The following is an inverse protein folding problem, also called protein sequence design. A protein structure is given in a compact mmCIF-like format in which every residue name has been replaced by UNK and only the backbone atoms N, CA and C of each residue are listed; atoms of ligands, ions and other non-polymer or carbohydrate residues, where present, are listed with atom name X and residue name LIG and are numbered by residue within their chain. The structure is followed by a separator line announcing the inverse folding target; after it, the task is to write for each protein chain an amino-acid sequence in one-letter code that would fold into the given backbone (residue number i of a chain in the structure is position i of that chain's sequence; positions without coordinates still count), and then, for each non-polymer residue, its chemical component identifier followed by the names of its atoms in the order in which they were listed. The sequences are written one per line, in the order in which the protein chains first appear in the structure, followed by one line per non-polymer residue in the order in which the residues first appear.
data_IF_614549889475
#
_entry.id   IF_614549889475
#
_cell.length_a   1.000
_cell.length_b   1.000
_cell.length_c   1.000
_cell.angle_alpha   90.00
_cell.angle_beta   90.00
_cell.angle_gamma   90.00
#
_symmetry.space_group_name_H-M   'P 1'
#
loop_
_entity.id
_entity.type
_entity.pdbx_description
1 polymer ?
#
# COMPACT_ATOMS: atom_id res chain seq x y z
N UNK A 1 30.56 13.16 -25.74
CA UNK A 1 29.68 11.91 -25.65
C UNK A 1 28.27 12.37 -25.37
N UNK A 2 27.58 12.72 -24.64
CA UNK A 2 26.15 12.91 -24.15
C UNK A 2 25.45 13.33 -25.45
N UNK A 3 26.18 14.56 -25.88
CA UNK A 3 25.55 15.10 -27.52
C UNK A 3 25.37 14.25 -28.21
N UNK A 4 26.50 13.43 -28.53
CA UNK A 4 26.71 12.53 -29.73
C UNK A 4 25.87 11.41 -29.28
N UNK A 5 25.56 10.90 -28.44
CA UNK A 5 24.66 9.63 -27.91
C UNK A 5 22.69 10.16 -28.31
N UNK A 6 23.03 11.64 -28.17
CA UNK A 6 21.36 12.21 -28.69
C UNK A 6 21.38 12.03 -30.04
N UNK A 7 22.24 12.53 -30.87
CA UNK A 7 22.53 12.58 -32.16
C UNK A 7 22.71 10.98 -33.39
N UNK A 8 23.67 10.01 -32.83
CA UNK A 8 23.93 9.27 -33.37
C UNK A 8 24.10 7.82 -32.17
N UNK A 9 22.95 7.10 -31.87
CA UNK A 9 22.36 6.24 -31.10
C UNK A 9 23.49 4.95 -30.88
N UNK A 10 23.22 4.98 -32.79
CA UNK A 10 23.46 3.66 -33.07
C UNK A 10 25.29 3.46 -33.21
N UNK A 11 26.12 4.91 -33.34
CA UNK A 11 27.48 4.59 -33.31
C UNK A 11 28.19 4.38 -31.65
N UNK A 12 27.64 4.84 -30.91
CA UNK A 12 27.61 4.68 -29.44
C UNK A 12 27.27 3.29 -28.71
N UNK A 13 26.32 2.47 -29.48
CA UNK A 13 26.27 0.86 -29.50
C UNK A 13 27.46 -0.05 -29.73
N UNK A 14 28.53 0.34 -30.35
CA UNK A 14 29.82 -0.28 -30.53
C UNK A 14 30.70 -0.10 -29.04
N UNK A 15 30.39 0.68 -28.71
CA UNK A 15 31.49 0.72 -27.36
C UNK A 15 30.46 0.89 -26.02
N UNK A 16 29.17 0.14 -25.83
CA UNK A 16 28.17 -0.40 -25.06
C UNK A 16 28.92 -1.06 -23.84
N UNK A 17 29.56 -1.96 -24.29
CA UNK A 17 30.36 -2.75 -23.31
C UNK A 17 31.65 -1.86 -22.51
N UNK A 18 32.11 -1.08 -23.34
CA UNK A 18 33.05 -0.43 -22.53
C UNK A 18 32.39 0.70 -21.83
N UNK A 19 31.21 1.11 -22.15
CA UNK A 19 30.13 2.11 -21.15
C UNK A 19 29.60 1.55 -19.95
N UNK A 20 29.76 0.47 -20.33
CA UNK A 20 29.14 -0.60 -19.16
C UNK A 20 30.27 -1.09 -17.85
N UNK A 21 31.38 -0.94 -18.49
CA UNK A 21 32.60 -0.74 -17.25
C UNK A 21 32.90 0.04 -16.82
N UNK A 22 32.34 1.26 -16.90
CA UNK A 22 32.38 2.42 -16.52
C UNK A 22 31.05 2.82 -15.71
N UNK A 23 30.18 1.92 -15.22
CA UNK A 23 29.36 2.48 -14.60
C UNK A 23 29.99 2.12 -13.04
N UNK A 24 30.75 0.86 -13.14
CA UNK A 24 31.68 0.90 -11.78
C UNK A 24 33.06 1.94 -11.13
N UNK A 25 33.16 2.80 -12.08
CA UNK A 25 34.36 3.54 -12.39
C UNK A 25 34.32 4.32 -10.56
N UNK A 26 35.59 4.74 -10.20
CA UNK A 26 36.16 5.12 -8.85
C UNK A 26 35.44 6.59 -8.89
N UNK A 27 35.57 6.87 -10.03
CA UNK A 27 34.79 8.57 -10.28
C UNK A 27 33.65 8.98 -10.48
N UNK A 28 32.65 8.97 -9.80
CA UNK A 28 31.70 8.87 -10.02
C UNK A 28 31.51 9.75 -10.88
N UNK A 29 31.38 10.90 -11.22
CA UNK A 29 31.00 11.83 -12.60
C UNK A 29 31.50 10.90 -13.84
N UNK A 30 32.43 10.28 -13.99
CA UNK A 30 32.43 9.24 -15.23
C UNK A 30 31.50 8.08 -15.28
N UNK A 31 31.24 7.57 -14.08
CA UNK A 31 30.11 6.38 -13.65
C UNK A 31 28.47 7.00 -13.90
N UNK A 32 28.05 8.15 -13.69
CA UNK A 32 26.95 9.33 -13.80
C UNK A 32 26.87 9.23 -15.36
N UNK A 33 28.16 9.64 -16.01
CA UNK A 33 27.84 9.94 -17.50
C UNK A 33 27.80 8.76 -18.62
N UNK A 34 28.33 7.72 -17.74
CA UNK A 34 28.61 6.09 -18.27
C UNK A 34 26.54 5.96 -18.08
N UNK A 35 26.15 5.83 -17.09
CA UNK A 35 24.63 5.73 -17.09
C UNK A 35 23.70 6.66 -17.82
N UNK A 36 23.92 7.79 -17.71
CA UNK A 36 23.26 9.01 -18.99
C UNK A 36 23.39 8.44 -20.41
N UNK A 37 24.35 8.20 -20.20
CA UNK A 37 24.41 7.95 -21.62
C UNK A 37 23.87 6.58 -22.25
N UNK A 38 23.79 5.53 -21.50
CA UNK A 38 23.41 3.96 -21.63
C UNK A 38 22.02 3.96 -21.62
N UNK A 39 21.63 4.83 -20.42
CA UNK A 39 19.90 5.39 -20.60
C UNK A 39 19.36 6.12 -21.79
N UNK A 40 20.06 6.75 -22.16
CA UNK A 40 19.56 7.35 -23.47
C UNK A 40 20.05 6.25 -24.89
N UNK A 41 21.02 5.55 -24.88
CA UNK A 41 21.47 4.73 -26.44
C UNK A 41 21.12 3.20 -26.05
N UNK A 42 20.25 2.73 -24.91
CA UNK A 42 20.52 1.54 -24.68
C UNK A 42 19.42 0.91 -25.20
N UNK A 43 19.43 -0.41 -25.98
CA UNK A 43 18.08 -1.11 -26.82
C UNK A 43 17.24 -1.85 -25.87
N UNK A 44 16.31 -2.67 -26.30
CA UNK A 44 14.92 -3.20 -25.41
C UNK A 44 15.69 -4.27 -24.88
N UNK A 45 16.60 -4.85 -25.33
CA UNK A 45 17.62 -6.27 -25.43
C UNK A 45 17.86 -6.08 -23.63
N UNK A 46 18.81 -4.82 -23.64
CA UNK A 46 19.66 -4.38 -22.49
C UNK A 46 18.90 -3.72 -21.72
N UNK A 47 17.91 -3.02 -21.68
CA UNK A 47 16.86 -2.01 -20.50
C UNK A 47 17.38 -3.27 -19.29
N UNK A 48 16.83 -4.06 -18.96
CA UNK A 48 16.64 -5.26 -18.10
C UNK A 48 18.15 -5.46 -17.10
N UNK A 49 18.94 -5.39 -18.28
CA UNK A 49 20.26 -6.03 -17.29
C UNK A 49 21.27 -4.03 -16.63
N UNK A 50 20.83 -3.26 -17.53
CA UNK A 50 21.12 -1.77 -16.86
C UNK A 50 20.76 -1.23 -16.31
N UNK A 51 18.98 -1.58 -16.18
CA UNK A 51 18.79 -1.26 -14.68
C UNK A 51 19.05 -2.32 -13.35
N UNK A 52 19.48 -3.43 -13.43
CA UNK A 52 19.68 -4.16 -12.47
C UNK A 52 21.39 -3.57 -12.10
N UNK A 53 22.00 -3.24 -13.41
CA UNK A 53 23.32 -2.64 -12.41
C UNK A 53 23.03 -0.94 -12.13
N UNK A 54 22.27 -0.31 -12.60
CA UNK A 54 22.01 1.14 -11.84
C UNK A 54 20.83 0.92 -10.41
N UNK A 55 20.28 -0.08 -10.42
CA UNK A 55 20.19 -0.21 -8.90
C UNK A 55 21.32 -1.07 -8.00
N UNK A 56 22.18 -1.17 -8.44
CA UNK A 56 22.98 -2.06 -7.46
C UNK A 56 24.14 -0.63 -7.24
N UNK A 57 24.45 0.31 -7.93
CA UNK A 57 25.12 1.15 -7.92
C UNK A 57 24.58 2.40 -7.51
N UNK A 58 23.11 2.62 -7.42
CA UNK A 58 23.15 3.64 -6.71
C UNK A 58 22.61 4.50 -6.06
N UNK A 59 22.79 3.34 -4.56
CA UNK A 59 23.06 4.10 -3.40
C UNK A 59 24.23 4.69 -3.08
N UNK A 60 25.38 4.16 -3.92
CA UNK A 60 26.87 4.55 -4.24
C UNK A 60 26.91 6.52 -4.04
N UNK A 61 25.92 6.95 -5.32
CA UNK A 61 26.19 8.16 -6.39
C UNK A 61 25.45 8.92 -4.97
N UNK A 62 25.83 10.44 -5.72
CA UNK A 62 25.25 11.39 -5.11
C UNK A 62 23.93 12.15 -5.46
N UNK A 63 23.08 12.61 -4.92
CA UNK A 63 21.79 12.93 -4.53
C UNK A 63 21.03 13.43 -5.78
N UNK A 64 22.01 14.74 -6.64
CA UNK A 64 21.88 15.47 -7.93
C UNK A 64 21.68 14.03 -9.14
N UNK A 65 23.02 13.56 -9.21
CA UNK A 65 23.13 11.91 -9.74
C UNK A 65 21.82 11.45 -10.06
N UNK A 66 21.35 11.08 -8.64
CA UNK A 66 20.19 9.78 -8.67
C UNK A 66 19.00 10.67 -9.18
N UNK A 67 19.15 11.88 -8.69
CA UNK A 67 17.81 12.97 -9.62
C UNK A 67 17.47 12.44 -11.20
N UNK A 68 18.68 13.19 -11.82
CA UNK A 68 19.41 13.20 -12.82
C UNK A 68 18.76 11.69 -13.35
N UNK A 69 19.50 10.38 -12.82
CA UNK A 69 19.21 8.53 -13.43
C UNK A 69 17.43 8.68 -13.93
N UNK A 70 16.71 8.95 -12.90
CA UNK A 70 15.33 8.96 -12.70
C UNK A 70 14.14 9.55 -13.81
N UNK A 71 15.12 11.27 -14.25
CA UNK A 71 14.89 11.82 -15.05
C UNK A 71 14.88 11.27 -16.18
N UNK A 72 16.19 10.62 -16.35
CA UNK A 72 16.73 9.66 -17.75
C UNK A 72 15.58 8.67 -17.86
N UNK A 73 15.18 8.16 -16.83
CA UNK A 73 14.44 6.96 -16.67
C UNK A 73 13.17 6.99 -17.20
N UNK A 74 12.78 8.41 -17.02
CA UNK A 74 11.55 8.83 -17.91
C UNK A 74 11.61 9.04 -18.72
N UNK A 75 12.18 9.31 -19.85
CA UNK A 75 12.89 9.35 -21.22
C UNK A 75 12.63 7.64 -21.80
N UNK A 76 13.69 7.26 -20.36
CA UNK A 76 14.03 5.52 -21.56
C UNK A 76 12.27 4.90 -21.53
N UNK A 77 11.37 5.48 -20.45
CA UNK A 77 9.96 4.67 -20.43
C UNK A 77 9.38 5.25 -22.18
N UNK A 78 9.39 6.64 -22.42
CA UNK A 78 8.82 7.50 -23.20
C UNK A 78 9.82 7.13 -24.91
N UNK A 79 10.69 6.07 -24.80
CA UNK A 79 11.16 5.43 -26.08
C UNK A 79 10.97 4.28 -26.26
N UNK A 80 10.85 3.24 -25.05
CA UNK A 80 10.17 1.61 -24.88
C UNK A 80 9.43 1.63 -23.96
N UNK A 81 8.67 1.42 -24.20
CA UNK A 81 7.14 1.36 -23.13
C UNK A 81 6.94 -0.19 -22.91
N UNK A 82 7.76 -0.97 -23.75
CA UNK A 82 7.60 -2.65 -23.10
C UNK A 82 8.01 -2.94 -22.32
N UNK A 83 9.00 -2.02 -21.71
CA UNK A 83 9.56 -2.37 -20.47
C UNK A 83 9.09 -1.56 -19.49
N UNK A 84 8.40 -1.47 -19.33
CA UNK A 84 7.70 -0.58 -17.99
C UNK A 84 7.87 -1.25 -17.02
N UNK A 85 7.28 -2.56 -17.12
CA UNK A 85 7.23 -3.23 -15.98
C UNK A 85 8.54 -3.32 -14.87
N UNK A 86 9.84 -3.88 -15.62
CA UNK A 86 11.27 -3.28 -15.40
C UNK A 86 11.55 -1.64 -14.38
N UNK A 87 10.90 -1.21 -15.20
CA UNK A 87 11.29 0.20 -14.99
C UNK A 87 10.46 0.60 -13.31
N UNK A 88 8.75 0.52 -13.89
CA UNK A 88 8.12 0.63 -12.22
C UNK A 88 9.05 -0.22 -11.04
N UNK A 89 9.33 -1.67 -11.23
CA UNK A 89 10.06 -1.97 -10.13
C UNK A 89 11.21 -1.29 -9.98
N UNK A 90 12.17 -0.96 -10.45
CA UNK A 90 13.03 -0.07 -10.03
C UNK A 90 12.51 0.92 -9.34
N UNK A 91 11.73 1.93 -9.90
CA UNK A 91 10.99 2.66 -9.63
C UNK A 91 10.49 2.95 -7.71
N UNK A 92 9.80 1.13 -7.48
CA UNK A 92 9.45 0.98 -6.17
C UNK A 92 10.19 0.25 -5.62
N UNK A 93 11.26 0.24 -5.83
CA UNK A 93 12.34 -0.29 -5.04
C UNK A 93 13.03 1.40 -4.40
N UNK A 94 13.16 2.27 -5.75
CA UNK A 94 14.11 3.27 -4.93
C UNK A 94 13.02 4.37 -3.80
N UNK A 95 12.06 3.93 -4.23
CA UNK A 95 11.01 4.65 -2.92
C UNK A 95 11.41 3.88 -1.29
N UNK A 96 11.72 2.69 -1.56
CA UNK A 96 11.87 1.85 -0.29
C UNK A 96 13.53 2.16 0.68
N UNK A 97 14.18 2.45 -0.15
CA UNK A 97 15.97 2.54 -0.18
C UNK A 97 16.17 4.09 0.51
N UNK A 98 16.19 5.07 -0.33
CA UNK A 98 16.65 6.31 -0.52
C UNK A 98 15.26 7.34 0.89
N UNK A 99 15.89 7.98 2.06
CA UNK A 99 14.87 8.84 2.39
C UNK A 99 15.02 10.02 2.12
N UNK A 100 15.62 10.67 0.74
CA UNK A 100 15.73 12.08 0.16
C UNK A 100 14.12 12.46 -0.06
N UNK A 101 14.01 14.04 0.65
CA UNK A 101 12.64 14.10 -0.08
C UNK A 101 12.49 14.29 -1.62
N UNK A 102 13.54 15.34 -2.02
CA UNK A 102 13.98 15.49 -3.71
C UNK A 102 13.95 14.32 -4.04
N UNK A 103 14.60 13.08 -4.03
CA UNK A 103 14.45 12.08 -4.66
C UNK A 103 13.46 11.19 -4.71
N UNK A 104 12.86 11.17 -3.67
CA UNK A 104 11.56 10.38 -3.59
C UNK A 104 10.40 11.25 -4.32
N UNK A 105 10.79 12.67 -4.29
CA UNK A 105 10.07 13.11 -5.06
C UNK A 105 9.92 12.92 -6.87
N UNK A 106 11.06 13.03 -7.16
CA UNK A 106 11.35 12.86 -8.42
C UNK A 106 11.02 11.15 -8.91
N UNK A 107 10.97 10.14 -8.04
CA UNK A 107 10.83 8.97 -8.39
C UNK A 107 8.84 8.65 -8.73
N UNK A 108 8.11 9.66 -7.20
CA UNK A 108 7.20 9.96 -7.24
C UNK A 108 6.46 10.60 -8.68
N UNK A 109 6.73 11.65 -8.99
CA UNK A 109 6.93 12.28 -10.11
C UNK A 109 6.54 11.63 -11.03
N UNK A 110 7.72 10.41 -11.67
CA UNK A 110 7.86 9.12 -12.79
C UNK A 110 6.98 8.24 -12.27
N UNK A 111 6.56 8.08 -11.45
CA UNK A 111 5.54 7.22 -11.42
C UNK A 111 4.45 7.46 -11.89
N UNK A 112 3.81 8.48 -11.20
CA UNK A 112 2.50 9.37 -11.76
C UNK A 112 2.23 9.49 -13.30
N UNK A 113 3.76 9.52 -13.80
CA UNK A 113 3.75 9.88 -15.27
C UNK A 113 3.14 8.45 -16.00
N UNK A 114 3.40 7.44 -15.48
CA UNK A 114 3.27 5.91 -16.31
C UNK A 114 2.11 5.48 -15.67
N UNK A 115 1.25 5.92 -14.93
CA UNK A 115 -0.04 5.29 -14.50
C UNK A 115 -0.95 5.50 -15.71
N UNK A 116 -1.06 6.16 -16.59
CA UNK A 116 -2.41 6.43 -17.56
C UNK A 116 -2.27 4.74 -18.30
N UNK A 117 -1.02 4.52 -18.31
CA UNK A 117 -1.00 3.25 -19.17
C UNK A 117 -0.91 1.79 -18.56
N UNK A 118 -0.56 2.45 -17.14
CA UNK A 118 0.10 0.97 -16.29
C UNK A 118 -0.51 1.65 -14.65
N UNK A 119 -1.84 1.94 -14.88
CA UNK A 119 -2.77 2.32 -13.91
C UNK A 119 -2.48 1.42 -12.43
N UNK A 120 -3.27 0.60 -12.65
CA UNK A 120 -2.88 -0.77 -11.64
C UNK A 120 -1.74 -0.64 -10.52
N UNK A 121 -0.68 -0.75 -11.58
CA UNK A 121 0.68 -1.05 -10.47
C UNK A 121 0.76 0.30 -10.27
N UNK A 122 0.82 0.86 -10.99
CA UNK A 122 1.25 2.99 -10.32
C UNK A 122 0.29 3.23 -9.60
N UNK A 123 -1.04 3.06 -9.32
CA UNK A 123 -1.47 3.81 -7.96
C UNK A 123 -1.70 2.47 -7.06
N UNK A 124 -1.30 1.00 -7.07
CA UNK A 124 -0.84 0.43 -5.52
C UNK A 124 0.28 0.69 -5.28
N UNK A 125 1.05 1.04 -5.71
CA UNK A 125 2.91 1.57 -5.40
C UNK A 125 2.69 2.79 -5.01
N UNK A 126 1.90 4.01 -5.45
CA UNK A 126 1.97 5.42 -4.68
C UNK A 126 0.64 5.23 -3.43
N UNK A 127 -0.04 4.14 -3.18
CA UNK A 127 -1.23 4.12 -2.27
C UNK A 127 -0.60 3.29 -1.11
N UNK A 128 0.51 2.43 -1.57
CA UNK A 128 1.05 1.54 -0.38
C UNK A 128 2.22 2.91 0.02
N UNK A 129 2.84 3.54 -0.62
CA UNK A 129 3.73 4.64 -0.34
C UNK A 129 3.43 5.65 0.52
N UNK A 130 2.21 5.82 0.51
CA UNK A 130 1.45 6.95 1.47
C UNK A 130 1.41 6.75 2.74
N UNK A 131 1.58 4.99 3.08
CA UNK A 131 1.61 4.14 4.66
C UNK A 131 2.63 4.43 5.07
N UNK A 132 3.78 4.97 4.42
CA UNK A 132 5.14 4.92 5.14
C UNK A 132 5.88 6.13 4.97
N UNK A 133 5.16 7.16 4.04
CA UNK A 133 6.02 8.05 3.64
C UNK A 133 5.74 9.39 4.97
N UNK A 134 7.11 9.83 5.61
CA UNK A 134 7.10 10.89 6.75
C UNK A 134 6.48 12.36 6.14
N UNK A 135 6.73 12.51 4.46
CA UNK A 135 6.79 13.88 4.11
C UNK A 135 5.11 14.27 3.80
N UNK A 136 4.91 15.35 4.35
CA UNK A 136 3.42 15.92 4.07
C UNK A 136 3.00 16.56 2.55
N UNK A 137 3.97 16.74 2.28
CA UNK A 137 4.12 17.47 0.96
C UNK A 137 4.08 15.86 -0.38
N UNK A 138 4.99 15.30 -0.01
CA UNK A 138 4.62 14.24 -1.15
C UNK A 138 3.50 13.38 -0.74
N UNK A 139 3.63 13.16 0.07
CA UNK A 139 1.78 12.44 0.84
C UNK A 139 0.40 13.05 0.59
N UNK A 140 0.44 14.48 0.48
CA UNK A 140 -0.85 15.12 -0.24
C UNK A 140 -0.36 15.65 -1.82
N UNK A 141 0.52 15.50 -2.33
CA UNK A 141 0.70 14.88 -4.22
C UNK A 141 0.51 13.75 -4.13
N UNK A 142 0.40 12.95 -3.68
CA UNK A 142 0.13 11.22 -4.06
C UNK A 142 -1.79 11.29 -3.87
N UNK A 143 -2.23 11.54 -2.84
CA UNK A 143 -3.45 11.29 -2.51
C UNK A 143 -4.34 12.28 -3.36
N UNK A 144 -3.95 13.86 -3.78
CA UNK A 144 -4.74 14.87 -5.09
C UNK A 144 -4.73 13.83 -6.63
N UNK A 145 -3.70 13.22 -6.28
CA UNK A 145 -3.06 12.20 -8.14
C UNK A 145 -4.09 10.91 -7.48
N UNK A 146 -4.37 10.32 -6.81
CA UNK A 146 -5.34 8.88 -6.60
C UNK A 146 -6.63 9.46 -6.28
N UNK A 147 -6.81 11.39 -5.90
CA UNK A 147 -8.41 11.40 -5.97
C UNK A 147 -8.88 12.03 -7.86
N UNK A 148 -8.10 12.28 -8.47
CA UNK A 148 -7.99 12.10 -10.04
C UNK A 148 -8.18 10.47 -10.82
N UNK A 149 -7.36 9.72 -10.67
CA UNK A 149 -6.83 8.55 -11.38
C UNK A 149 -7.38 7.45 -10.55
N UNK A 150 -7.56 7.28 -9.11
CA UNK A 150 -8.46 6.13 -8.77
C UNK A 150 -9.59 5.58 -8.91
N UNK A 151 -10.76 6.85 -9.01
CA UNK A 151 -11.85 6.62 -9.48
C UNK A 151 -11.72 5.66 -10.97
N UNK A 152 -10.97 5.70 -11.89
CA UNK A 152 -10.79 5.20 -13.16
C UNK A 152 -10.18 3.57 -13.13
N UNK A 153 -10.00 3.25 -12.13
CA UNK A 153 -9.08 1.78 -11.46
C UNK A 153 -10.21 0.55 -11.66
N UNK A 154 -10.05 -0.11 -12.24
CA UNK A 154 -10.57 -1.44 -11.85
C UNK A 154 -11.26 -2.00 -10.75
N UNK A 155 -10.17 -1.17 -9.48
CA UNK A 155 -11.14 -1.48 -7.73
C UNK A 155 -11.00 -0.37 -7.07
N UNK A 156 -11.62 0.73 -7.48
CA UNK A 156 -11.58 1.86 -6.61
C UNK A 156 -11.87 1.99 -4.92
N UNK A 157 -12.34 0.72 -4.09
CA UNK A 157 -12.54 0.89 -3.03
C UNK A 157 -11.40 0.13 -2.37
N UNK A 158 -10.67 -0.31 -3.33
CA UNK A 158 -8.83 -0.13 -2.70
C UNK A 158 -8.21 0.60 -2.33
N UNK A 159 -8.41 2.04 -3.02
CA UNK A 159 -7.60 3.48 -3.00
C UNK A 159 -8.88 4.33 -1.69
N UNK A 160 -10.07 4.00 -1.66
CA UNK A 160 -10.35 4.69 -0.72
C UNK A 160 -9.86 3.93 0.83
N UNK A 161 -9.95 2.96 0.64
CA UNK A 161 -9.44 2.68 2.11
C UNK A 161 -8.24 2.92 2.38
N UNK A 162 -7.07 3.10 1.91
CA UNK A 162 -6.08 3.78 1.80
C UNK A 162 -6.07 5.07 2.07
N UNK A 163 -6.74 5.69 1.44
CA UNK A 163 -6.74 7.23 1.71
C UNK A 163 -7.84 7.44 3.12
N UNK A 164 -8.81 7.09 3.35
CA UNK A 164 -9.33 6.72 4.53
C UNK A 164 -8.68 6.48 5.84
N UNK A 165 -7.72 5.52 5.68
CA UNK A 165 -6.81 5.13 6.65
C UNK A 165 -5.83 6.47 7.08
N UNK A 166 -5.41 7.25 6.52
CA UNK A 166 -4.67 8.66 6.55
C UNK A 166 -5.64 9.40 7.33
N UNK A 167 -6.93 9.73 7.79
CA UNK A 167 -7.95 10.23 8.25
C UNK A 167 -7.63 10.30 9.73
N UNK A 168 -7.22 9.34 10.19
CA UNK A 168 -7.26 9.19 11.17
C UNK A 168 -5.55 8.91 12.33
N UNK A 169 -4.60 8.86 11.25
CA UNK A 169 -3.47 8.45 11.47
C UNK A 169 -2.71 10.28 11.35
N UNK A 170 -2.60 10.59 10.49
CA UNK A 170 -1.72 11.78 9.71
C UNK A 170 -2.22 13.27 10.45
N UNK A 171 -1.31 14.59 10.22
CA UNK A 171 -1.61 15.54 10.15
C UNK A 171 -2.63 16.41 9.28
N UNK A 172 -3.74 17.28 10.46
CA UNK A 172 -4.67 18.41 9.39
C UNK A 172 -4.26 18.27 8.06
N UNK A 173 -3.63 18.71 7.13
CA UNK A 173 -3.19 19.05 6.18
C UNK A 173 -3.24 17.63 5.26
N UNK A 174 -2.84 16.54 5.84
CA UNK A 174 -2.70 15.43 4.83
C UNK A 174 -4.45 15.08 5.30
N UNK A 175 -5.30 15.27 6.56
CA UNK A 175 -6.35 14.42 6.57
C UNK A 175 -7.73 15.33 5.76
N UNK A 176 -7.16 16.82 5.60
CA UNK A 176 -7.91 17.88 4.99
C UNK A 176 -8.01 17.27 3.25
N UNK A 177 -6.51 16.98 2.40
CA UNK A 177 -6.66 16.48 1.73
C UNK A 177 -7.53 14.88 1.12
N UNK A 178 -7.29 14.31 2.55
CA UNK A 178 -7.96 12.66 2.03
C UNK A 178 -8.79 13.09 2.00
N UNK A 179 -10.36 14.14 2.64
CA UNK A 179 -11.07 14.49 2.54
C UNK A 179 -11.55 14.45 1.07
N UNK A 180 -10.89 15.66 0.74
CA UNK A 180 -11.22 16.34 -0.71
C UNK A 180 -11.30 15.07 -1.45
N UNK A 181 -10.12 13.89 -1.44
CA UNK A 181 -9.89 13.21 -2.71
C UNK A 181 -11.17 11.97 -2.15
N UNK A 182 -11.68 11.78 -1.06
CA UNK A 182 -12.43 10.85 -0.91
C UNK A 182 -14.08 11.63 -1.62
N UNK A 183 -14.41 12.96 -1.54
CA UNK A 183 -15.23 13.83 -2.10
C UNK A 183 -15.29 13.48 -3.64
N UNK A 184 -13.63 13.37 -4.41
CA UNK A 184 -13.71 13.33 -5.60
C UNK A 184 -13.52 11.92 -5.86
N UNK A 185 -13.76 10.97 -5.44
CA UNK A 185 -14.12 9.43 -5.54
C UNK A 185 -15.67 9.22 -5.64
N UNK A 186 -16.41 10.05 -4.90
CA UNK A 186 -17.86 10.07 -4.46
C UNK A 186 -18.36 10.03 -5.85
N UNK A 187 -17.60 11.73 -6.34
CA UNK A 187 -17.97 11.79 -7.67
C UNK A 187 -17.83 11.18 -9.03
N UNK A 188 -16.83 10.54 -8.78
CA UNK A 188 -16.10 9.44 -9.75
C UNK A 188 -16.81 8.21 -10.07
N UNK A 189 -17.63 7.84 -8.69
CA UNK A 189 -17.90 6.28 -8.72
C UNK A 189 -19.35 6.36 -8.14
N UNK A 190 -20.24 6.23 -8.86
CA UNK A 190 -21.64 6.57 -8.59
C UNK A 190 -22.12 5.68 -7.20
N UNK A 191 -21.80 4.54 -7.50
CA UNK A 191 -21.63 3.16 -6.61
C UNK A 191 -21.69 3.48 -4.69
N UNK A 192 -20.03 4.39 -5.21
CA UNK A 192 -19.78 4.58 -3.78
C UNK A 192 -20.03 5.94 -2.79
N UNK A 193 -21.25 6.34 -3.89
CA UNK A 193 -21.63 7.29 -2.72
C UNK A 193 -22.12 7.59 -1.70
N UNK A 194 -22.86 6.82 -1.39
CA UNK A 194 -23.57 6.67 -0.18
C UNK A 194 -22.19 6.16 1.02
N UNK A 195 -21.87 4.97 0.60
CA UNK A 195 -20.54 4.31 1.23
C UNK A 195 -19.78 5.38 1.81
N UNK A 196 -19.37 6.71 0.85
CA UNK A 196 -17.93 7.66 0.95
C UNK A 196 -19.10 8.52 2.01
N UNK A 197 -20.17 9.05 1.79
CA UNK A 197 -20.76 9.96 2.31
C UNK A 197 -21.07 9.42 4.25
N UNK A 198 -21.02 8.00 4.20
CA UNK A 198 -20.65 7.88 6.13
C UNK A 198 -19.52 7.99 6.02
N UNK A 199 -17.93 7.72 5.42
CA UNK A 199 -17.00 8.22 5.63
C UNK A 199 -16.41 9.55 5.89
N UNK A 200 -17.13 10.41 5.14
CA UNK A 200 -17.13 11.63 5.40
C UNK A 200 -17.75 12.14 6.56
N UNK A 201 -19.10 11.82 7.02
CA UNK A 201 -19.91 11.81 8.52
C UNK A 201 -18.95 11.73 9.75
N UNK A 202 -17.87 10.94 9.71
CA UNK A 202 -17.09 10.83 10.84
C UNK A 202 -15.86 11.81 11.06
N UNK A 203 -15.83 12.54 9.56
CA UNK A 203 -14.41 13.78 9.95
C UNK A 203 -15.45 14.75 10.07
N UNK A 204 -16.99 14.75 10.82
CA UNK A 204 -17.01 15.90 11.27
C UNK A 204 -16.33 16.19 12.95
N UNK A 205 -16.45 15.18 13.24
CA UNK A 205 -15.85 15.08 14.82
C UNK A 205 -14.25 15.34 14.90
N UNK A 206 -13.76 15.82 13.69
CA UNK A 206 -12.30 15.80 13.71
C UNK A 206 -11.54 16.79 14.32
N UNK A 207 -10.35 17.18 15.21
CA UNK A 207 -10.32 18.11 16.06
C UNK A 207 -9.85 19.41 15.37
N UNK A 208 -9.54 19.46 13.97
CA UNK A 208 -9.00 20.52 13.03
C UNK A 208 -10.22 21.43 12.26
N UNK A 209 -10.52 22.59 12.37
CA UNK A 209 -12.10 23.42 11.94
C UNK A 209 -11.92 22.98 10.12
N UNK A 210 -10.22 23.09 9.97
CA UNK A 210 -10.14 23.16 8.31
C UNK A 210 -10.67 21.55 8.02
N UNK A 211 -10.12 20.51 8.59
CA UNK A 211 -10.84 19.50 8.07
C UNK A 211 -12.63 18.77 8.52
N UNK A 212 -13.03 19.79 9.16
CA UNK A 212 -14.26 19.24 9.73
C UNK A 212 -15.36 20.60 8.36
N UNK A 213 -14.94 21.29 8.19
CA UNK A 213 -15.62 22.21 7.22
C UNK A 213 -15.61 22.36 6.10
N UNK A 214 -14.52 21.28 5.52
CA UNK A 214 -14.56 20.89 4.18
C UNK A 214 -15.22 19.66 4.18
N UNK A 215 -15.31 18.63 5.38
CA UNK A 215 -15.70 17.51 5.56
C UNK A 215 -17.39 17.96 5.19
N UNK A 216 -17.66 19.18 5.92
CA UNK A 216 -19.63 19.63 5.97
C UNK A 216 -19.83 19.80 4.46
N UNK A 217 -18.70 20.69 3.95
CA UNK A 217 -18.88 20.93 2.61
C UNK A 217 -19.44 19.87 1.79
N UNK A 218 -18.38 19.12 1.57
CA UNK A 218 -18.72 17.98 0.58
C UNK A 218 -19.49 17.00 0.87
N UNK A 219 -20.03 16.70 2.35
CA UNK A 219 -21.21 16.39 2.92
C UNK A 219 -22.94 16.98 2.41
N UNK A 220 -22.78 18.39 2.22
CA UNK A 220 -24.00 19.04 1.85
C UNK A 220 -24.22 18.86 0.19
N UNK A 221 -22.66 18.60 -0.61
CA UNK A 221 -23.18 18.81 -2.27
C UNK A 221 -23.13 17.05 -2.55
N UNK A 222 -23.03 16.48 -1.94
CA UNK A 222 -22.81 15.01 -2.31
C UNK A 222 -24.36 15.02 -1.81
N UNK A 223 -24.73 15.10 -0.80
CA UNK A 223 -26.53 14.74 -0.01
C UNK A 223 -26.93 15.61 -1.05
N UNK A 224 -27.00 16.74 -1.61
CA UNK A 224 -27.97 17.44 -2.61
C UNK A 224 -28.03 17.05 -4.14
N UNK A 225 -26.61 16.22 -4.69
CA UNK A 225 -27.01 15.91 -5.27
C UNK A 225 -27.25 13.96 -5.55
N UNK A 226 -27.48 13.43 -4.82
CA UNK A 226 -28.31 12.24 -4.31
C UNK A 226 -29.83 12.56 -4.28
N UNK A 227 -29.89 13.65 -3.77
CA UNK A 227 -31.54 13.64 -3.98
C UNK A 227 -31.86 14.38 -4.86
N UNK A 228 -31.43 15.37 -5.85
CA UNK A 228 -31.27 15.55 -7.16
C UNK A 228 -31.49 14.52 -8.36
N UNK A 229 -30.87 13.35 -7.75
CA UNK A 229 -30.83 12.27 -8.68
C UNK A 229 -31.96 11.03 -8.39
N UNK A 230 -32.22 11.41 -6.90
CA UNK A 230 -33.82 10.50 -6.57
C UNK A 230 -34.70 11.32 -7.21
N UNK A 231 -34.94 12.30 -7.40
CA UNK A 231 -36.13 13.33 -7.92
C UNK A 231 -36.05 13.05 -9.49
N UNK A 232 -34.86 13.02 -10.03
CA UNK A 232 -35.14 12.41 -11.70
C UNK A 232 -35.37 11.20 -11.94
N UNK A 233 -34.94 10.25 -10.80
CA UNK A 233 -35.54 8.46 -10.56
C UNK A 233 -37.04 8.26 -10.46
N UNK A 234 -37.57 9.59 -9.20
CA UNK A 234 -39.24 9.22 -9.08
C UNK A 234 -39.67 10.17 -10.26
N UNK A 235 -38.73 11.06 -10.71
CA UNK A 235 -40.10 10.92 -12.49
C UNK A 235 -39.98 10.65 -13.18
N UNK A 236 -39.26 9.62 -13.31
CA UNK A 236 -38.99 8.13 -14.30
C UNK A 236 -39.11 6.73 -14.16
N UNK A 237 -39.76 6.71 -12.39
CA UNK A 237 -39.86 5.34 -12.02
C UNK A 237 -41.60 5.79 -11.80
N UNK A 238 -42.53 6.26 -11.94
CA UNK A 238 -43.76 6.71 -11.58
C UNK A 238 -44.62 5.62 -12.31
N UNK A 239 -43.84 4.47 -12.99
CA UNK A 239 -44.77 2.74 -12.32
C UNK A 239 -43.60 1.84 -11.77
N UNK A 240 -44.54 1.64 -10.61
CA UNK A 240 -44.54 0.34 -10.27
C UNK A 240 -43.39 0.35 -8.85
N UNK A 241 -43.65 -0.09 -7.69
CA UNK A 241 -43.21 0.09 -6.16
C UNK A 241 -42.17 -1.52 -5.83
N UNK A 242 -41.14 -1.30 -5.56
CA UNK A 242 -41.58 -2.17 -3.90
C UNK A 242 -39.51 -1.48 -3.69
N UNK A 243 -39.52 -1.07 -2.36
CA UNK A 243 -37.96 -1.15 -1.64
C UNK A 243 -37.76 -2.36 -1.28
N UNK A 244 -36.76 -2.99 -2.02
CA UNK A 244 -35.96 -3.98 -1.14
C UNK A 244 -34.08 -2.87 -1.09
N UNK A 245 -33.29 -2.82 -0.18
CA UNK A 245 -32.33 -2.02 -0.44
C UNK A 245 -31.07 -2.71 -0.17
N UNK A 246 -30.53 -3.06 -1.44
CA UNK A 246 -29.52 -3.92 -1.85
C UNK A 246 -27.75 -3.04 -1.04
N UNK A 247 -27.56 -2.17 -1.04
CA UNK A 247 -26.85 -1.74 -0.84
C UNK A 247 -25.73 -1.75 0.46
N UNK A 248 -27.08 -2.24 1.62
CA UNK A 248 -26.42 -2.34 3.14
C UNK A 248 -26.13 -3.91 2.85
N UNK A 249 -26.06 -4.69 1.80
CA UNK A 249 -25.22 -5.65 1.77
C UNK A 249 -23.15 -5.26 0.92
N UNK A 250 -23.67 -4.74 0.25
CA UNK A 250 -21.94 -3.72 -0.40
C UNK A 250 -21.31 -3.41 0.89
N UNK A 251 -22.00 -2.53 1.99
CA UNK A 251 -21.27 -2.36 2.85
C UNK A 251 -20.60 -3.19 4.39
N UNK A 252 -21.49 -4.10 4.49
CA UNK A 252 -20.87 -5.34 5.11
C UNK A 252 -19.90 -6.19 4.47
N UNK A 253 -19.51 -5.86 3.27
CA UNK A 253 -18.42 -6.67 2.65
C UNK A 253 -17.26 -5.11 2.54
N UNK A 254 -17.45 -4.36 2.72
CA UNK A 254 -16.48 -3.22 2.64
C UNK A 254 -15.73 -2.98 4.01
N UNK A 255 -16.84 -3.48 5.34
CA UNK A 255 -16.25 -3.18 6.68
C UNK A 255 -15.15 -4.09 7.20
N UNK A 256 -15.56 -5.68 6.38
CA UNK A 256 -14.88 -6.78 7.07
C UNK A 256 -13.88 -6.98 6.75
N UNK A 257 -13.15 -6.39 5.38
CA UNK A 257 -12.06 -7.18 4.90
C UNK A 257 -10.57 -7.14 6.24
N UNK A 258 -10.61 -7.49 7.17
CA UNK A 258 -9.53 -7.79 8.14
C UNK A 258 -10.11 -9.45 7.93
N UNK A 259 -8.62 -10.25 7.61
CA UNK A 259 -8.76 -11.87 8.01
C UNK A 259 -9.16 -12.06 9.58
N UNK A 260 -9.44 -11.87 9.86
CA UNK A 260 -10.60 -12.74 11.39
C UNK A 260 -11.88 -12.31 11.38
N UNK A 261 -13.11 -12.96 10.18
CA UNK A 261 -14.22 -13.28 10.46
C UNK A 261 -14.58 -13.39 11.80
N UNK A 262 -15.14 -12.46 12.68
CA UNK A 262 -15.98 -12.42 14.09
C UNK A 262 -17.58 -12.61 13.20
N UNK A 263 -18.08 -13.81 13.27
CA UNK A 263 -19.32 -14.65 13.46
C UNK A 263 -20.32 -13.43 13.49
N UNK A 264 -20.94 -12.57 13.30
CA UNK A 264 -22.07 -11.34 13.76
C UNK A 264 -22.92 -12.37 14.19
N UNK A 265 -23.52 -13.42 12.85
CA UNK A 265 -24.74 -14.27 13.74
C UNK A 265 -24.55 -15.31 14.94
N UNK A 266 -23.20 -15.93 15.06
CA UNK A 266 -22.77 -16.78 15.90
C UNK A 266 -22.50 -15.87 16.88
N UNK A 267 -22.72 -14.30 17.39
CA UNK A 267 -21.95 -13.62 18.35
C UNK A 267 -23.30 -13.15 18.84
N UNK A 268 -24.35 -12.49 17.80
CA UNK A 268 -25.47 -12.40 18.23
C UNK A 268 -26.57 -13.76 19.09
N UNK A 269 -26.50 -14.87 18.50
CA UNK A 269 -26.96 -16.14 19.01
C UNK A 269 -26.45 -16.77 20.41
N UNK A 270 -25.42 -16.29 20.90
CA UNK A 270 -24.25 -16.24 21.60
C UNK A 270 -24.55 -15.37 22.88
N UNK A 271 -25.52 -14.16 22.54
CA UNK A 271 -25.65 -12.74 23.09
C UNK A 271 -27.19 -13.09 23.59
N UNK A 272 -28.15 -13.55 22.48
CA UNK A 272 -29.29 -14.00 23.23
C UNK A 272 -29.71 -15.50 23.90
N UNK A 273 -28.30 -16.11 24.06
CA UNK A 273 -28.57 -17.47 24.65
C UNK A 273 -28.38 -17.14 26.09
N UNK A 274 -26.98 -16.42 25.94
CA UNK A 274 -26.71 -15.80 27.68
C UNK A 274 -27.16 -14.74 28.10
N UNK A 275 -28.06 -14.16 27.52
CA UNK A 275 -28.66 -12.53 27.88
C UNK A 275 -28.80 -13.14 29.46
N UNK A 276 -29.51 -13.48 30.09
CA UNK A 276 -30.21 -14.14 31.77
C UNK A 276 -28.52 -13.79 32.24
N UNK A 277 -27.42 -14.14 32.08
CA UNK A 277 -26.26 -14.72 32.90
C UNK A 277 -25.08 -13.02 32.59
N UNK A 278 -25.54 -12.89 31.50
CA UNK A 278 -24.08 -11.00 31.43
C UNK A 278 -25.25 -9.83 31.84
N UNK A 279 -26.39 -10.23 32.37
CA UNK A 279 -27.16 -9.12 32.76
C UNK A 279 -26.96 -9.55 34.35
N UNK A 280 -26.28 -10.31 35.22
CA UNK A 280 -26.18 -10.64 36.62
C UNK A 280 -24.57 -10.68 36.91
N UNK A 281 -23.76 -10.11 35.87
CA UNK A 281 -22.28 -10.73 36.13
C UNK A 281 -21.65 -9.65 36.59
N UNK A 282 -21.20 -9.31 37.28
CA UNK A 282 -20.08 -7.70 37.35
C UNK A 282 -18.75 -8.08 37.23
N UNK A 283 -18.40 -8.88 36.65
CA UNK A 283 -16.82 -9.19 36.33
C UNK A 283 -16.80 -9.65 34.29
N UNK A 284 -15.13 -8.74 33.95
CA UNK A 284 -15.14 -8.73 32.54
C UNK A 284 -15.10 -9.68 32.02
N UNK A 285 -15.67 -10.65 30.58
CA UNK A 285 -15.72 -11.35 29.97
C UNK A 285 -14.18 -11.06 29.32
N UNK A 286 -12.93 -12.32 29.10
CA UNK A 286 -12.29 -11.81 27.67
C UNK A 286 -12.83 -13.34 26.77
N UNK A 287 -12.62 -12.76 26.03
CA UNK A 287 -12.68 -13.87 24.66
C UNK A 287 -11.41 -14.18 23.98
N UNK A 288 -11.16 -15.46 24.32
CA UNK A 288 -9.95 -15.89 23.17
C UNK A 288 -10.37 -16.56 21.69
N UNK A 289 -10.03 -15.86 20.70
CA UNK A 289 -10.12 -16.17 19.70
C UNK A 289 -9.00 -17.33 19.08
N UNK A 290 -9.72 -18.59 18.30
CA UNK A 290 -8.30 -19.30 18.16
C UNK A 290 -8.85 -19.93 16.49
N UNK A 291 -7.83 -19.33 15.59
CA UNK A 291 -7.78 -20.00 14.61
C UNK A 291 -7.49 -21.00 13.91
N UNK A 292 -8.41 -22.09 13.45
CA UNK A 292 -8.44 -23.31 12.73
C UNK A 292 -9.01 -23.55 11.01
N UNK A 293 -7.61 -23.53 10.37
CA UNK A 293 -7.69 -23.91 9.34
C UNK A 293 -8.31 -25.15 8.62
N UNK A 294 -8.80 -25.57 7.88
CA UNK A 294 -9.74 -26.35 6.80
C UNK A 294 -8.73 -27.52 5.93
N UNK A 295 -8.45 -28.85 6.53
CA UNK A 295 -8.05 -29.75 5.78
C UNK A 295 -9.32 -31.10 5.27
N UNK A 296 -9.24 -31.02 3.89
CA UNK A 296 -10.36 -32.09 3.14
C UNK A 296 -10.11 -33.41 3.70
N UNK A 297 -11.82 -34.02 3.28
CA UNK A 297 -12.26 -35.45 4.51
C UNK A 297 -11.07 -36.61 3.62
N UNK A 298 -11.53 -37.37 4.79
CA UNK A 298 -10.76 -38.89 4.35
C UNK A 298 -12.07 -39.75 5.40
N UNK A 299 -12.24 -40.68 4.93
CA UNK A 299 -13.47 -41.34 4.45
C UNK A 299 -13.10 -42.47 6.24
N UNK A 300 -14.39 -42.83 6.83
CA UNK A 300 -15.15 -43.85 8.20
C UNK A 300 -14.16 -45.14 8.14
N UNK A 301 -14.32 -45.68 9.11
CA UNK A 301 -14.49 -46.85 9.65
C UNK A 301 -13.49 -47.59 10.90
N UNK A 302 -14.26 -48.55 12.31
CA UNK A 302 -14.38 -47.87 13.39
C UNK A 302 -13.27 -49.14 14.60
N UNK A 303 -13.66 -48.67 15.78
CA UNK A 303 -13.59 -49.43 16.53
C UNK A 303 -12.04 -50.33 17.29
N UNK A 304 -11.94 -49.82 18.70
CA UNK A 304 -11.90 -50.82 19.90
C UNK A 304 -11.15 -50.06 20.68
N UNK A 305 -11.78 -49.78 22.04
CA UNK A 305 -11.47 -50.40 23.35
C UNK A 305 -10.41 -51.02 24.09
N UNK A 306 -10.47 -50.23 25.19
CA UNK A 306 -9.38 -50.26 26.46
C UNK A 306 -8.33 -50.43 26.46
N UNK A 307 -7.63 -50.02 27.55
CA UNK A 307 -8.28 -50.06 29.12
C UNK A 307 -6.69 -49.81 29.93
N UNK A 308 -6.45 -48.72 30.98
CA UNK A 308 -5.84 -48.64 31.73
C UNK A 308 -4.44 -48.48 31.83
N UNK A 309 -3.30 -48.08 32.43
CA UNK A 309 -3.39 -47.43 33.88
C UNK A 309 -2.32 -47.21 34.69
N UNK A 310 -1.88 -46.05 35.38
CA UNK A 310 -1.40 -45.91 36.49
C UNK A 310 0.34 -46.13 36.62
N UNK A 311 0.96 -45.14 36.94
CA UNK A 311 2.18 -45.75 37.81
C UNK A 311 4.06 -45.38 36.98
N UNK A 312 4.47 -44.21 37.67
CA UNK A 312 6.14 -44.18 38.01
C UNK A 312 7.14 -45.11 38.68
N UNK A 313 7.80 -45.06 39.31
CA UNK A 313 8.70 -44.68 38.76
C UNK A 313 10.44 -45.43 39.12
N UNK A 314 11.59 -45.09 38.72
CA UNK A 314 12.79 -45.43 39.14
C UNK A 314 14.33 -45.11 38.12
N UNK A 315 15.07 -44.79 39.11
CA UNK A 315 16.44 -43.91 38.78
C UNK A 315 17.59 -44.84 38.09
N UNK A 316 18.57 -44.22 37.50
CA UNK A 316 20.00 -44.63 37.84
C UNK A 316 20.78 -43.85 36.47
N UNK A 317 21.52 -42.94 36.66
CA UNK A 317 22.93 -42.67 36.85
C UNK A 317 23.69 -42.51 36.00
N UNK A 318 24.89 -41.51 35.49
CA UNK A 318 25.48 -40.31 36.80
C UNK A 318 26.67 -39.87 35.92
N UNK A 319 27.22 -38.46 36.25
CA UNK A 319 28.19 -38.26 37.11
C UNK A 319 29.10 -37.66 35.26
N UNK A 320 29.96 -37.22 35.34
CA UNK A 320 30.50 -36.13 36.12
C UNK A 320 30.63 -34.10 35.53
N UNK A 321 30.36 -33.46 35.88
CA UNK A 321 31.48 -31.99 36.03
C UNK A 321 32.82 -32.00 36.63
N UNK A 322 33.45 -30.88 36.73
CA UNK A 322 33.66 -29.46 36.69
C UNK A 322 34.54 -29.03 35.79
N UNK A 323 34.95 -27.87 35.56
CA UNK A 323 34.99 -26.98 36.13
C UNK A 323 35.57 -25.14 36.07
N UNK A 324 35.12 -24.27 36.51
CA UNK A 324 35.84 -23.47 37.13
C UNK A 324 35.90 -22.08 35.95
N UNK A 325 35.57 -20.97 36.08
CA UNK A 325 35.58 -20.03 36.80
C UNK A 325 36.34 -18.87 36.64
N UNK A 326 36.52 -17.70 36.53
CA UNK A 326 35.54 -16.42 37.22
C UNK A 326 36.63 -15.08 36.68
N UNK A 327 35.67 -14.05 36.61
CA UNK A 327 36.43 -12.54 36.72
C UNK A 327 37.65 -12.21 36.17
N UNK A 328 37.92 -10.95 35.46
CA UNK A 328 37.49 -9.98 36.51
C UNK A 328 38.02 -8.76 35.85
N UNK A 329 37.30 -7.41 36.50
CA UNK A 329 37.99 -5.88 36.46
C UNK A 329 38.48 -5.20 34.73
N UNK A 330 38.48 -4.57 34.20
CA UNK A 330 37.66 -2.64 34.44
C UNK A 330 38.30 -2.04 33.60
N UNK A 331 37.33 -0.75 33.54
CA UNK A 331 37.92 0.62 33.43
C UNK A 331 38.76 0.70 31.98
N UNK A 332 38.88 1.82 31.54
CA UNK A 332 37.66 3.67 30.89
C UNK A 332 38.60 4.06 30.23
N UNK A 333 37.68 4.77 29.40
CA UNK A 333 37.97 6.42 29.01
C UNK A 333 39.06 6.61 27.76
N UNK A 334 38.87 6.61 26.25
CA UNK A 334 38.57 7.83 25.50
C UNK A 334 38.21 8.11 24.62
#
# INVERSE_FOLDING_TARGET
MNKIASQQPKLVGICQSELESLITDMNRSVASLAISTLLKTCNEDSVSKLIKQIDHYLPDLGIDFKIEIIQSTQLLYQRIPQKAAVILKFLTDCLKEDGNIRFREAVVDTIMLFCPQHREKALITLAEHIEDCEHPHIQTKIINFLAVEGPKAANPQTYIRFIFNRINLERAVIRAAAVSALAAFANGVAGLKRSILHLLKKCLDDGDDEVRERAYFYIVLIEKDLQDSVVEEELSLKSDTDFNDPDLAEFKDFVFDMDTNIDVDALQTFLTDNKEALVNSEEEVTIEVTAEVAKPKEEAKPSQAASQSAAKPSQIGGVAEPDNSQNHYLEELQ
#
